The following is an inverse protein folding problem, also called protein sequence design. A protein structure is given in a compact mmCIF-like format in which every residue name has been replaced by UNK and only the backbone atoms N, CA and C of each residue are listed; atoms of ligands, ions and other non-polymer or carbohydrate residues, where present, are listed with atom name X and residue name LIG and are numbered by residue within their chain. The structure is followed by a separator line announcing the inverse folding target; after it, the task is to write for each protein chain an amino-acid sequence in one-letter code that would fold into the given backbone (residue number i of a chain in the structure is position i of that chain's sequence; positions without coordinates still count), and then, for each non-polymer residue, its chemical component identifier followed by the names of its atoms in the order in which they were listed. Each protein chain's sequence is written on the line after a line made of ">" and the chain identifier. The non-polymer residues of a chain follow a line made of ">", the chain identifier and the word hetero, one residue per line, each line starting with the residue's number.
data_IF_559105669785
#
_entry.id   IF_559105669785
#
_cell.length_a   1.000
_cell.length_b   1.000
_cell.length_c   1.000
_cell.angle_alpha   90.00
_cell.angle_beta   90.00
_cell.angle_gamma   90.00
#
_symmetry.space_group_name_H-M   'P 1'
#
loop_
_entity.id
_entity.type
_entity.pdbx_description
1 polymer ?
#
# COMPACT_ATOMS: atom_id res chain seq x y z
N UNK A 1 -16.55 9.24 -7.17
CA UNK A 1 -15.55 8.60 -5.94
C UNK A 1 -14.52 8.14 -5.85
N UNK A 2 -13.87 8.98 -4.48
CA UNK A 2 -12.39 9.10 -4.44
C UNK A 2 -11.84 7.97 -4.13
N UNK A 3 -10.88 7.21 -4.83
CA UNK A 3 -10.07 5.99 -4.53
C UNK A 3 -9.47 6.08 -3.10
N UNK A 4 -10.14 4.73 -2.43
CA UNK A 4 -9.69 5.00 -1.08
C UNK A 4 -8.03 4.56 -1.08
N UNK A 5 -7.08 5.01 -1.94
CA UNK A 5 -5.93 4.16 -1.50
C UNK A 5 -5.02 5.29 -1.02
N UNK A 6 -5.63 6.78 -1.20
CA UNK A 6 -4.37 7.67 -0.13
C UNK A 6 -3.76 7.58 0.87
N UNK A 7 -4.61 6.86 2.06
CA UNK A 7 -4.04 6.77 3.25
C UNK A 7 -2.34 5.90 3.31
N UNK A 8 -2.35 5.06 2.40
CA UNK A 8 -1.54 4.15 2.33
C UNK A 8 -0.29 4.76 2.05
N UNK A 9 0.05 5.95 0.82
CA UNK A 9 1.05 6.16 0.20
C UNK A 9 1.59 7.22 1.33
N UNK A 10 1.03 7.47 2.71
CA UNK A 10 0.91 8.27 3.41
C UNK A 10 2.18 7.56 4.50
N UNK A 11 1.87 6.33 4.83
CA UNK A 11 3.47 5.75 5.60
C UNK A 11 4.39 5.40 4.91
N UNK A 12 4.45 4.92 3.27
CA UNK A 12 5.84 5.38 2.47
C UNK A 12 6.26 6.54 2.96
N UNK A 13 5.61 7.64 2.46
CA UNK A 13 6.20 9.10 3.04
C UNK A 13 6.99 9.57 4.02
N UNK A 14 6.12 8.77 5.07
CA UNK A 14 6.37 9.11 6.66
C UNK A 14 7.72 8.19 6.69
N UNK A 15 8.25 6.85 6.33
CA UNK A 15 8.68 6.09 6.74
C UNK A 15 10.32 6.85 5.47
N UNK A 16 9.92 7.13 4.26
CA UNK A 16 11.06 8.10 3.84
C UNK A 16 11.72 9.16 4.45
N UNK A 17 10.99 10.21 5.19
CA UNK A 17 11.12 11.05 5.87
C UNK A 17 11.94 10.19 7.09
N UNK A 18 11.62 9.79 8.08
CA UNK A 18 11.87 8.90 9.12
C UNK A 18 12.87 8.70 8.72
N UNK A 19 13.63 8.07 7.50
CA UNK A 19 14.70 7.01 7.33
C UNK A 19 15.72 8.08 6.95
N UNK A 20 15.63 9.10 5.89
CA UNK A 20 16.14 10.45 5.87
C UNK A 20 16.62 10.57 7.36
N UNK A 21 16.30 11.30 7.81
CA UNK A 21 16.33 11.60 9.40
C UNK A 21 16.84 10.73 10.25
N UNK A 22 16.91 10.06 10.17
CA UNK A 22 17.83 8.84 10.79
C UNK A 22 19.66 9.13 10.34
N UNK A 23 19.47 9.04 8.85
CA UNK A 23 20.56 8.87 8.10
C UNK A 23 21.34 10.67 8.41
N UNK A 24 20.94 11.58 9.02
CA UNK A 24 21.54 12.75 9.25
C UNK A 24 21.41 12.21 10.93
N UNK A 25 20.71 11.74 11.77
CA UNK A 25 21.42 11.58 13.39
C UNK A 25 22.54 10.53 13.09
N UNK A 26 22.73 9.28 12.37
CA UNK A 26 23.69 8.57 12.46
C UNK A 26 24.97 9.66 12.06
N UNK A 27 25.06 10.40 10.90
CA UNK A 27 25.86 10.78 10.39
C UNK A 27 26.60 11.95 11.23
N UNK A 28 25.71 12.01 12.31
CA UNK A 28 26.55 13.46 13.48
C UNK A 28 26.79 12.26 14.65
N UNK A 29 26.22 11.21 15.23
CA UNK A 29 26.90 10.45 16.13
C UNK A 29 28.20 9.85 16.06
N UNK A 30 28.44 9.25 14.76
CA UNK A 30 29.44 8.82 13.94
C UNK A 30 30.55 9.86 14.02
N UNK A 31 30.17 10.86 13.52
CA UNK A 31 31.10 12.07 13.96
C UNK A 31 31.74 12.53 14.92
N UNK A 32 30.63 12.54 15.89
CA UNK A 32 30.73 13.00 17.60
C UNK A 32 31.51 11.56 18.25
N UNK A 33 31.50 10.25 17.61
CA UNK A 33 32.60 9.31 18.35
C UNK A 33 33.86 9.48 17.71
N UNK A 34 33.82 10.25 16.24
CA UNK A 34 35.18 9.80 15.70
C UNK A 34 36.29 11.01 16.47
N UNK A 35 35.54 12.31 16.52
CA UNK A 35 36.06 13.54 17.28
C UNK A 35 36.21 13.70 18.89
N UNK A 36 34.93 13.04 19.63
CA UNK A 36 34.90 13.23 20.95
C UNK A 36 35.24 11.80 21.64
N UNK A 37 35.65 11.30 22.47
CA UNK A 37 35.44 10.31 23.63
C UNK A 37 34.78 10.23 24.59
N UNK A 38 33.61 11.44 24.19
CA UNK A 38 32.60 11.13 25.12
C UNK A 38 30.94 11.24 24.74
N UNK A 39 30.88 9.97 23.80
CA UNK A 39 29.70 9.53 23.31
C UNK A 39 29.24 8.55 24.20
N UNK A 40 28.42 8.80 25.01
CA UNK A 40 27.06 8.15 25.80
C UNK A 40 27.69 6.28 24.83
N UNK A 41 27.87 5.46 25.81
CA UNK A 41 27.64 3.94 25.45
C UNK A 41 26.52 4.05 24.57
N UNK A 42 26.08 3.76 23.66
CA UNK A 42 24.71 3.50 22.78
C UNK A 42 24.16 4.27 22.18
N UNK A 43 24.90 5.37 21.88
CA UNK A 43 24.46 6.16 21.05
C UNK A 43 24.46 5.83 19.43
N UNK A 44 25.56 5.41 18.87
CA UNK A 44 25.26 4.40 17.57
C UNK A 44 24.29 3.04 17.47
N UNK A 45 24.28 2.47 18.46
CA UNK A 45 23.34 1.31 18.75
C UNK A 45 21.90 1.99 18.37
N UNK A 46 21.92 3.29 19.27
CA UNK A 46 20.06 3.93 18.77
C UNK A 46 19.66 4.55 17.49
N UNK A 47 21.05 4.90 16.88
CA UNK A 47 21.16 5.14 15.63
C UNK A 47 20.67 4.61 14.69
N UNK A 48 21.46 3.54 14.88
CA UNK A 48 20.84 2.47 14.22
C UNK A 48 19.83 1.58 13.83
N UNK A 49 19.62 1.46 15.71
CA UNK A 49 17.90 1.32 15.70
C UNK A 49 16.96 1.89 14.78
N UNK A 50 16.74 3.35 15.23
CA UNK A 50 16.08 4.26 15.05
C UNK A 50 16.15 4.36 12.86
N UNK A 51 17.69 4.22 12.01
CA UNK A 51 17.51 4.06 11.05
C UNK A 51 16.47 2.13 10.52
N UNK A 52 16.86 1.26 11.21
CA UNK A 52 16.36 -0.04 11.19
C UNK A 52 14.39 0.19 10.82
N UNK A 53 14.14 0.95 11.82
CA UNK A 53 12.74 1.06 12.34
C UNK A 53 12.42 2.14 11.28
N UNK A 54 13.13 3.08 10.79
CA UNK A 54 12.58 3.72 9.47
C UNK A 54 12.63 3.18 7.77
N UNK A 55 13.45 2.18 7.91
CA UNK A 55 13.32 0.77 6.44
C UNK A 55 12.20 0.24 6.95
N UNK A 56 11.68 -0.51 7.65
CA UNK A 56 10.52 -1.27 8.34
C UNK A 56 8.95 -0.62 8.47
N UNK A 57 9.29 0.49 8.43
CA UNK A 57 7.94 1.58 7.88
C UNK A 57 7.61 1.57 6.34
N UNK A 58 8.82 1.87 5.50
CA UNK A 58 8.99 1.79 3.99
C UNK A 58 7.98 0.70 3.94
N UNK A 59 8.53 -0.54 4.44
CA UNK A 59 8.51 -1.87 4.05
C UNK A 59 6.69 -1.93 4.38
N UNK A 60 6.60 -1.63 5.36
CA UNK A 60 4.88 -1.84 6.03
C UNK A 60 3.84 -0.64 5.18
N UNK A 61 4.85 0.94 4.36
CA UNK A 61 3.79 0.92 3.39
C UNK A 61 3.69 0.07 1.94
N UNK A 62 5.02 -0.49 1.18
CA UNK A 62 4.85 -1.20 0.41
C UNK A 62 3.87 -2.54 0.42
N UNK A 63 3.60 -3.25 1.52
CA UNK A 63 3.13 -3.80 1.74
C UNK A 63 1.56 -3.89 1.80
N UNK A 64 1.20 -2.86 3.01
CA UNK A 64 -0.16 -1.82 2.58
C UNK A 64 -0.58 -1.68 1.08
N UNK A 65 0.29 -1.29 0.45
CA UNK A 65 -0.09 -0.72 -0.89
C UNK A 65 -0.36 -2.28 -2.02
N UNK A 66 -0.05 -3.36 -1.59
CA UNK A 66 -0.11 -4.91 -2.23
C UNK A 66 -1.02 -5.50 -0.91
N UNK A 67 -1.42 -4.95 -0.21
CA UNK A 67 -2.64 -5.91 0.72
C UNK A 67 -3.96 -5.13 0.03
N UNK A 68 -3.55 -3.79 -0.05
CA UNK A 68 -4.51 -2.90 -1.02
C UNK A 68 -5.75 -2.99 -1.88
N UNK A 69 -4.08 -3.67 -3.06
CA UNK A 69 -4.57 -4.45 -4.28
C UNK A 69 -5.35 -5.97 -4.33
N UNK A 70 -5.30 -6.80 -3.10
CA UNK A 70 -5.65 -8.09 -2.94
C UNK A 70 -7.07 -7.82 -2.20
N UNK A 71 -7.47 -6.69 -1.42
CA UNK A 71 -8.49 -6.63 -1.13
C UNK A 71 -9.44 -6.08 -2.15
N UNK A 72 -8.54 -5.17 -3.24
CA UNK A 72 -9.99 -4.57 -4.25
C UNK A 72 -9.98 -6.12 -5.16
N UNK A 73 -9.43 -6.66 -5.22
CA UNK A 73 -9.24 -7.98 -6.25
C UNK A 73 -10.52 -9.02 -5.55
N UNK A 74 -10.44 -9.17 -4.11
CA UNK A 74 -11.01 -10.16 -3.63
C UNK A 74 -12.34 -9.65 -3.08
N UNK A 75 -12.65 -8.27 -3.48
CA UNK A 75 -13.55 -7.73 -3.27
C UNK A 75 -15.15 -7.99 -4.57
N UNK A 76 -14.69 -8.24 -5.61
CA UNK A 76 -15.93 -8.90 -6.28
C UNK A 76 -16.44 -8.31 -6.46
N UNK A 77 -16.34 -6.88 -7.21
CA UNK A 77 -17.47 -6.12 -7.32
C UNK A 77 -17.89 -6.72 -8.49
N UNK A 78 -18.90 -6.86 -8.87
CA UNK A 78 -19.56 -7.32 -10.19
C UNK A 78 -19.27 -5.74 -10.97
N UNK A 79 -18.64 -5.84 -12.27
CA UNK A 79 -18.36 -4.78 -12.97
C UNK A 79 -19.75 -4.08 -14.07
N UNK A 80 -20.19 -4.98 -13.89
CA UNK A 80 -21.73 -4.49 -14.03
C UNK A 80 -22.84 -4.81 -12.95
N UNK A 81 -23.28 -3.69 -13.08
CA UNK A 81 -25.15 -4.13 -11.66
C UNK A 81 -25.91 -4.07 -13.94
N UNK A 82 -26.45 -5.23 -14.37
CA UNK A 82 -27.58 -5.95 -15.58
C UNK A 82 -28.46 -4.73 -14.69
N UNK A 83 -28.26 -3.19 -15.19
CA UNK A 83 -29.93 -2.01 -14.89
C UNK A 83 -30.48 -3.19 -15.83
N UNK A 84 -31.66 -3.96 -15.41
CA UNK A 84 -32.38 -4.31 -16.34
C UNK A 84 -33.01 -3.87 -17.61
N UNK A 85 -32.79 -4.36 -18.98
CA UNK A 85 -33.01 -4.05 -20.14
C UNK A 85 -34.47 -5.12 -20.23
N UNK A 86 -35.46 -4.52 -19.47
CA UNK A 86 -36.33 -4.30 -20.50
C UNK A 86 -36.65 -4.02 -21.80
N UNK A 87 -36.49 -5.48 -22.58
CA UNK A 87 -36.29 -5.30 -23.82
C UNK A 87 -35.78 -6.49 -24.77
N UNK A 88 -36.14 -7.57 -24.27
CA UNK A 88 -35.51 -8.95 -25.07
C UNK A 88 -36.55 -9.70 -24.28
N UNK A 89 -37.90 -9.42 -24.22
CA UNK A 89 -39.00 -10.93 -24.08
C UNK A 89 -39.66 -11.07 -25.99
N UNK A 90 -38.49 -10.84 -26.83
CA UNK A 90 -39.64 -10.36 -28.52
C UNK A 90 -38.51 -11.68 -28.85
N UNK A 91 -37.40 -12.07 -28.79
CA UNK A 91 -36.72 -12.49 -29.65
C UNK A 91 -36.68 -14.22 -29.60
N UNK A 92 -36.90 -15.02 -28.50
CA UNK A 92 -36.82 -16.34 -28.21
C UNK A 92 -37.81 -17.13 -28.15
N UNK A 93 -38.89 -16.69 -27.41
CA UNK A 93 -40.08 -16.94 -27.17
C UNK A 93 -40.98 -17.51 -28.82
N UNK A 94 -40.99 -17.18 -30.03
CA UNK A 94 -41.39 -16.98 -31.06
C UNK A 94 -41.15 -18.03 -32.33
N UNK A 95 -39.69 -18.18 -32.23
CA UNK A 95 -38.71 -19.05 -32.75
C UNK A 95 -38.68 -20.50 -33.05
N UNK A 96 -38.74 -21.24 -32.05
CA UNK A 96 -37.87 -23.07 -31.87
C UNK A 96 -39.44 -23.81 -31.56
N UNK A 97 -40.67 -23.37 -31.55
CA UNK A 97 -41.40 -24.13 -31.39
C UNK A 97 -42.27 -24.96 -32.71
N UNK A 98 -42.24 -24.63 -33.79
CA UNK A 98 -42.61 -24.98 -35.22
C UNK A 98 -41.82 -25.48 -36.34
N UNK A 99 -40.70 -26.33 -35.68
CA UNK A 99 -40.31 -27.39 -36.76
C UNK A 99 -39.26 -27.70 -36.19
N UNK A 100 -39.66 -28.86 -35.71
CA UNK A 100 -39.28 -30.38 -36.61
C UNK A 100 -40.37 -30.96 -35.69
N UNK A 101 -41.74 -31.82 -36.31
CA UNK A 101 -42.45 -33.01 -36.33
C UNK A 101 -41.67 -34.57 -36.19
#
# INVERSE_FOLDING_TARGET
>A
MKPTYKPLKLSTYLGFAVTLASFVYLAISLGQRLFTANTAAGSPLMACLVLLNGVTLIILGIVGEYIGRIYDETKNRPLYILRGRTGEEQARSKGVIWSVR
#
